data_IF_286620820476
#
_entry.id   IF_286620820476
#
_cell.length_a   1.000
_cell.length_b   1.000
_cell.length_c   1.000
_cell.angle_alpha   90.00
_cell.angle_beta   90.00
_cell.angle_gamma   90.00
#
_symmetry.space_group_name_H-M   'P 1'
#
loop_
_entity.id
_entity.type
_entity.pdbx_description
1 polymer ?
#
# COMPACT_ATOMS: atom_id res chain seq x y z
N UNK A 1 -2.73 -26.32 7.05
CA UNK A 1 -3.33 -25.40 6.97
C UNK A 1 -4.74 -25.76 6.15
N UNK A 2 -6.05 -25.98 7.03
CA UNK A 2 -7.15 -26.53 6.06
C UNK A 2 -7.39 -25.15 5.58
N UNK A 3 -7.63 -25.34 3.93
CA UNK A 3 -8.49 -24.64 3.04
C UNK A 3 -9.54 -23.47 3.31
N UNK A 4 -10.02 -23.60 4.51
CA UNK A 4 -11.85 -23.31 5.01
C UNK A 4 -11.13 -21.73 5.85
N UNK A 5 -10.12 -21.09 5.77
CA UNK A 5 -9.90 -19.78 6.81
C UNK A 5 -8.97 -19.00 5.83
N UNK A 6 -8.89 -18.74 4.85
CA UNK A 6 -7.83 -17.86 4.15
C UNK A 6 -9.08 -17.02 3.45
N UNK A 7 -8.79 -15.44 3.95
CA UNK A 7 -8.65 -14.13 3.70
C UNK A 7 -8.61 -13.89 2.31
N UNK A 8 -9.45 -13.56 1.29
CA UNK A 8 -9.49 -13.05 -0.26
C UNK A 8 -9.60 -11.82 -0.05
N UNK A 9 -8.82 -11.54 -0.98
CA UNK A 9 -9.05 -9.39 -1.63
C UNK A 9 -9.05 -9.70 -2.91
N UNK A 10 -9.62 -8.48 -3.17
CA UNK A 10 -9.80 -8.30 -4.74
C UNK A 10 -9.46 -6.86 -4.68
N UNK A 11 -8.62 -6.29 -5.54
CA UNK A 11 -7.30 -5.31 -5.38
C UNK A 11 -8.04 -4.63 -6.50
N UNK A 12 -8.79 -3.02 -6.35
CA UNK A 12 -9.33 -2.20 -7.50
C UNK A 12 -7.99 -1.17 -7.32
N UNK A 13 -7.28 -0.88 -8.65
CA UNK A 13 -5.98 0.16 -8.37
C UNK A 13 -5.06 -0.37 -8.30
N UNK A 14 -4.91 -1.56 -8.48
CA UNK A 14 -3.58 -2.78 -8.51
C UNK A 14 -2.20 -2.41 -8.19
N UNK A 15 -1.93 -1.37 -9.56
CA UNK A 15 -0.67 -1.00 -9.50
C UNK A 15 0.19 -1.65 -9.85
N UNK A 16 1.65 -1.64 -9.66
CA UNK A 16 2.67 -2.82 -9.66
C UNK A 16 2.47 -3.98 -7.99
N UNK A 17 1.23 -3.97 -7.12
CA UNK A 17 0.68 -4.76 -6.52
C UNK A 17 1.54 -3.88 -4.55
N UNK A 18 1.23 -3.01 -4.08
CA UNK A 18 2.19 -2.68 -3.27
C UNK A 18 0.83 -3.09 -2.01
N UNK A 19 -0.74 -2.77 -2.57
CA UNK A 19 -1.82 -3.66 -1.83
C UNK A 19 -1.16 -4.70 -1.77
N UNK A 20 -1.27 -5.79 -2.48
CA UNK A 20 -0.94 -7.16 -2.43
C UNK A 20 0.07 -7.38 -2.12
N UNK A 21 0.65 -7.11 -1.95
CA UNK A 21 2.30 -7.17 -0.88
C UNK A 21 1.73 -7.05 0.43
N UNK A 22 0.90 -6.15 0.47
CA UNK A 22 0.82 -5.98 2.29
C UNK A 22 -0.47 -6.70 2.56
N UNK A 23 -1.31 -7.59 1.84
CA UNK A 23 -1.77 -8.33 1.95
C UNK A 23 -1.23 -9.86 2.25
N UNK A 24 -0.08 -9.86 1.43
CA UNK A 24 0.38 -11.37 1.69
C UNK A 24 1.47 -10.95 3.03
N UNK A 25 1.65 -10.37 3.50
CA UNK A 25 2.38 -10.05 4.72
C UNK A 25 1.19 -9.79 5.72
N UNK A 26 -0.02 -10.02 5.85
CA UNK A 26 -1.25 -10.27 6.46
C UNK A 26 -1.54 -11.83 6.54
N UNK A 27 -0.54 -12.50 5.30
CA UNK A 27 -1.58 -13.79 5.24
C UNK A 27 -2.64 -14.01 4.44
N UNK A 28 -3.51 -12.82 3.85
CA UNK A 28 -4.09 -12.98 2.80
C UNK A 28 -3.95 -13.29 1.55
N UNK A 29 -5.01 -13.48 0.77
CA UNK A 29 -5.07 -13.96 -0.29
C UNK A 29 -5.80 -13.13 -1.78
N UNK A 30 -4.67 -12.89 -2.78
CA UNK A 30 -5.20 -11.82 -3.65
C UNK A 30 -6.04 -12.74 -4.66
N UNK A 31 -7.24 -12.65 -4.89
CA UNK A 31 -8.18 -13.33 -5.55
C UNK A 31 -8.55 -12.76 -6.70
N UNK A 32 -8.44 -11.17 -7.25
CA UNK A 32 -8.33 -10.73 -8.28
C UNK A 32 -7.68 -9.03 -8.18
N UNK A 33 -7.18 -8.67 -9.53
CA UNK A 33 -6.79 -7.03 -9.47
C UNK A 33 -7.29 -6.86 -10.71
N UNK A 34 -7.22 -5.40 -10.84
CA UNK A 34 -7.49 -4.65 -11.82
C UNK A 34 -6.62 -3.22 -12.16
N UNK A 35 -6.57 -3.09 -12.88
CA UNK A 35 -5.02 -2.25 -13.17
C UNK A 35 -4.72 -1.67 -14.37
N UNK A 36 -5.15 -0.57 -14.93
CA UNK A 36 -5.69 0.14 -16.55
C UNK A 36 -4.19 0.32 -16.95
N UNK A 37 -2.75 0.34 -16.65
CA UNK A 37 -1.30 0.69 -17.02
C UNK A 37 -1.20 -0.83 -17.58
N UNK A 38 -0.63 -0.87 -18.66
CA UNK A 38 -0.04 -2.56 -18.99
C UNK A 38 1.26 -2.06 -18.75
N UNK A 39 2.32 -1.51 -18.23
CA UNK A 39 3.04 -1.94 -17.72
C UNK A 39 3.13 -2.92 -16.18
N UNK A 40 2.01 -1.79 -15.69
CA UNK A 40 2.10 -2.48 -14.20
C UNK A 40 1.02 -3.88 -14.61
N UNK A 41 0.56 -3.93 -15.23
CA UNK A 41 0.12 -5.58 -15.63
C UNK A 41 0.82 -6.53 -16.02
N UNK A 42 1.95 -6.40 -16.68
CA UNK A 42 2.71 -6.90 -17.19
C UNK A 42 3.92 -7.41 -16.01
N UNK A 43 4.11 -6.07 -15.31
CA UNK A 43 4.70 -6.36 -14.01
C UNK A 43 3.79 -7.39 -12.85
N UNK A 44 2.45 -7.20 -12.50
CA UNK A 44 1.92 -8.43 -11.96
C UNK A 44 2.38 -9.86 -12.58
N UNK A 45 1.92 -10.21 -13.93
CA UNK A 45 1.60 -11.29 -14.53
C UNK A 45 3.04 -12.06 -14.50
N UNK A 46 4.24 -11.00 -14.29
CA UNK A 46 5.70 -11.50 -14.18
C UNK A 46 5.74 -11.71 -12.68
N UNK A 47 5.27 -11.28 -11.65
CA UNK A 47 5.18 -11.71 -10.00
C UNK A 47 4.70 -12.71 -10.25
N UNK A 48 3.62 -13.54 -10.76
CA UNK A 48 2.52 -14.69 -10.53
C UNK A 48 3.54 -15.17 -10.93
N UNK A 49 3.74 -15.58 -12.68
CA UNK A 49 5.14 -16.72 -12.87
C UNK A 49 6.45 -17.10 -11.93
N UNK A 50 7.02 -15.63 -11.41
CA UNK A 50 7.95 -16.15 -10.21
C UNK A 50 7.32 -16.45 -9.12
N UNK A 51 6.09 -16.96 -8.81
CA UNK A 51 6.00 -17.01 -7.33
C UNK A 51 5.67 -15.98 -6.52
N UNK A 52 5.80 -14.96 -6.62
CA UNK A 52 5.70 -13.82 -5.47
C UNK A 52 4.46 -13.72 -5.32
N UNK A 53 3.25 -13.88 -5.98
CA UNK A 53 2.14 -13.74 -5.82
C UNK A 53 1.60 -14.86 -6.52
N UNK A 54 0.61 -15.31 -6.26
CA UNK A 54 -0.37 -16.35 -6.12
C UNK A 54 -1.00 -16.04 -7.50
N UNK A 55 -1.48 -16.82 -8.10
CA UNK A 55 -2.34 -16.60 -9.61
C UNK A 55 -3.57 -16.24 -9.40
N UNK A 56 -3.66 -14.76 -9.71
CA UNK A 56 -5.50 -13.99 -10.05
C UNK A 56 -5.37 -13.85 -11.29
N UNK A 57 -6.59 -13.50 -11.67
CA UNK A 57 -7.05 -12.72 -13.12
C UNK A 57 -7.15 -10.99 -13.08
N UNK A 58 -6.35 -10.54 -13.72
CA UNK A 58 -5.82 -9.29 -14.26
C UNK A 58 -6.87 -8.41 -15.10
N UNK A 59 -7.55 -7.55 -14.76
CA UNK A 59 -8.74 -6.66 -15.41
C UNK A 59 -8.22 -5.51 -15.74
N UNK A 60 -8.50 -4.81 -16.93
CA UNK A 60 -7.85 -3.65 -16.85
C UNK A 60 -8.43 -2.13 -16.17
N UNK A 61 -9.96 -2.21 -16.90
CA UNK A 61 -10.29 -0.75 -16.44
C UNK A 61 -11.85 -1.06 -16.12
N UNK A 62 -11.69 -0.33 -14.20
CA UNK A 62 -13.33 -0.64 -13.77
C UNK A 62 -14.09 -0.53 -14.03
N UNK A 63 -14.29 0.43 -15.14
CA UNK A 63 -15.23 1.14 -15.66
C UNK A 63 -15.75 -0.08 -16.26
N UNK A 64 -15.53 -0.66 -16.67
CA UNK A 64 -16.06 -2.23 -17.98
C UNK A 64 -16.50 -2.99 -17.14
N UNK A 65 -16.15 -2.75 -15.59
CA UNK A 65 -16.71 -4.21 -14.96
C UNK A 65 -18.17 -4.15 -14.35
N UNK A 66 -18.59 -5.36 -14.35
CA UNK A 66 -19.85 -5.03 -13.13
C UNK A 66 -19.48 -5.75 -12.28
N UNK A 67 -19.86 -5.21 -10.83
CA UNK A 67 -19.54 -5.35 -9.62
C UNK A 67 -20.37 -7.04 -9.33
N UNK A 68 -21.51 -6.95 -10.05
CA UNK A 68 -22.39 -8.11 -9.59
C UNK A 68 -21.89 -9.10 -9.54
N UNK A 69 -20.95 -8.98 -10.66
CA UNK A 69 -20.47 -10.85 -11.23
C UNK A 69 -19.27 -11.56 -10.17
N UNK A 70 -19.16 -10.45 -9.19
CA UNK A 70 -18.10 -10.82 -8.29
C UNK A 70 -18.73 -11.16 -6.50
N UNK A 71 -20.03 -10.96 -6.93
CA UNK A 71 -20.57 -11.05 -5.39
C UNK A 71 -20.20 -12.36 -4.84
N UNK A 72 -20.28 -12.66 -3.15
CA UNK A 72 -19.66 -13.43 -2.77
C UNK A 72 -18.10 -14.18 -3.27
N UNK A 73 -17.18 -13.75 -3.86
CA UNK A 73 -15.86 -14.25 -4.31
C UNK A 73 -15.21 -13.90 -3.27
N UNK A 74 -15.14 -12.80 -2.38
CA UNK A 74 -13.77 -11.57 -1.69
C UNK A 74 -14.81 -11.68 -0.38
N UNK A 75 -13.64 -11.57 0.57
CA UNK A 75 -13.95 -11.21 1.90
C UNK A 75 -13.70 -9.46 1.99
N UNK A 76 -12.33 -8.86 1.25
CA UNK A 76 -12.32 -7.63 1.47
C UNK A 76 -11.95 -6.91 -0.12
N UNK A 77 -12.54 -6.08 -0.04
CA UNK A 77 -12.36 -4.80 -0.93
C UNK A 77 -11.28 -3.90 -1.07
N UNK A 78 -9.89 -3.92 -1.53
CA UNK A 78 -9.05 -2.77 -1.23
C UNK A 78 -8.88 -2.11 -2.82
N UNK A 79 -8.55 -1.26 -2.02
CA UNK A 79 -8.09 0.05 -3.15
C UNK A 79 -8.12 1.08 -2.72
N UNK A 80 -6.55 1.52 -3.96
CA UNK A 80 -5.86 3.18 -3.58
C UNK A 80 -6.57 3.93 -4.70
N UNK A 81 -7.90 4.54 -4.39
CA UNK A 81 -8.18 5.22 -5.69
C UNK A 81 -7.28 6.22 -6.13
N UNK A 82 -7.49 6.72 -7.56
CA UNK A 82 -6.46 7.57 -7.49
C UNK A 82 -7.15 9.34 -7.07
N UNK A 83 -6.67 10.22 -6.56
CA UNK A 83 -7.05 11.41 -6.57
C UNK A 83 -6.65 12.63 -7.38
N UNK A 84 -6.82 12.39 -8.48
CA UNK A 84 -6.40 13.37 -9.36
C UNK A 84 -7.70 14.63 -9.87
N UNK A 85 -8.07 14.56 -8.95
CA UNK A 85 -9.71 15.44 -9.16
C UNK A 85 -9.12 16.40 -7.61
N UNK A 86 -8.38 16.32 -6.79
CA UNK A 86 -8.08 16.83 -5.55
C UNK A 86 -6.46 17.62 -5.52
N UNK A 87 -6.12 17.24 -6.61
CA UNK A 87 -4.49 17.78 -6.95
C UNK A 87 -4.61 19.72 -7.03
N UNK A 88 -3.86 20.61 -6.26
CA UNK A 88 -4.10 22.12 -6.58
C UNK A 88 -3.52 21.44 -8.67
N UNK A 89 -2.22 20.91 -8.61
CA UNK A 89 -2.42 20.82 -10.17
C UNK A 89 -3.53 21.14 -11.30
N UNK A 90 -4.58 20.54 -10.80
CA UNK A 90 -5.67 20.53 -11.83
C UNK A 90 -6.80 21.41 -11.76
N UNK A 91 -6.26 22.84 -11.38
CA UNK A 91 -7.27 24.21 -11.56
C UNK A 91 -8.47 23.95 -11.48
N UNK A 92 -9.37 23.06 -10.74
CA UNK A 92 -10.38 22.83 -10.57
C UNK A 92 -11.59 22.31 -12.16
N UNK A 93 -10.34 21.98 -13.08
CA UNK A 93 -11.20 21.12 -14.57
C UNK A 93 -11.33 20.04 -14.47
N UNK A 94 -12.38 19.69 -14.40
CA UNK A 94 -12.70 18.01 -14.75
C UNK A 94 -12.59 17.31 -13.58
N UNK A 95 -13.10 17.77 -12.48
CA UNK A 95 -13.20 17.20 -10.80
C UNK A 95 -13.79 15.89 -11.06
N UNK A 96 -15.05 15.74 -11.22
CA UNK A 96 -15.63 14.65 -11.55
C UNK A 96 -14.97 13.37 -12.48
N UNK A 97 -14.61 13.85 -13.47
CA UNK A 97 -14.20 12.52 -14.58
C UNK A 97 -12.95 12.43 -13.86
N UNK A 98 -12.16 12.93 -13.18
CA UNK A 98 -11.04 12.32 -12.62
C UNK A 98 -10.91 11.33 -11.06
N UNK A 99 -12.13 11.71 -10.72
CA UNK A 99 -12.31 11.03 -9.01
C UNK A 99 -12.81 9.79 -8.83
N UNK A 100 -12.60 8.50 -9.04
CA UNK A 100 -12.31 7.40 -9.48
C UNK A 100 -12.90 6.80 -8.33
N UNK A 101 -13.05 7.19 -7.29
CA UNK A 101 -13.63 6.89 -5.99
C UNK A 101 -15.70 6.71 -6.81
N UNK A 102 -15.67 7.36 -7.25
CA UNK A 102 -17.24 7.45 -7.83
C UNK A 102 -17.34 5.11 -8.12
N UNK A 103 -16.47 5.35 -9.21
CA UNK A 103 -16.24 4.00 -9.86
C UNK A 103 -15.92 3.22 -8.51
N UNK A 104 -15.33 3.02 -7.56
CA UNK A 104 -15.02 1.78 -6.71
C UNK A 104 -15.76 2.08 -5.63
N UNK A 105 -17.07 3.13 -5.33
CA UNK A 105 -18.05 2.90 -5.13
C UNK A 105 -19.31 2.67 -5.61
N UNK A 106 -19.41 2.42 -7.00
CA UNK A 106 -20.06 1.84 -7.86
C UNK A 106 -19.95 0.11 -7.99
N UNK A 107 -18.92 -0.21 -7.98
CA UNK A 107 -18.04 -1.70 -7.88
C UNK A 107 -18.51 -1.80 -6.28
N UNK A 108 -18.35 -1.28 -5.00
CA UNK A 108 -18.68 -1.33 -3.61
C UNK A 108 -19.94 -1.79 -3.69
N UNK A 109 -21.21 -1.39 -4.31
CA UNK A 109 -22.65 -1.38 -3.86
C UNK A 109 -23.06 -2.73 -4.93
N UNK A 110 -22.01 -2.95 -6.01
CA UNK A 110 -22.91 -4.01 -6.75
C UNK A 110 -22.66 -5.01 -6.43
N UNK A 111 -20.87 -5.14 -6.33
CA UNK A 111 -20.65 -6.43 -5.43
C UNK A 111 -21.15 -6.75 -3.83
N UNK A 112 -21.98 -6.02 -3.47
CA UNK A 112 -22.17 -6.11 -1.77
C UNK A 112 -20.88 -6.29 -1.03
N UNK A 113 -19.94 -5.58 -1.46
CA UNK A 113 -18.89 -6.28 -1.01
C UNK A 113 -18.65 -5.99 1.07
N UNK A 114 -18.32 -6.88 1.33
CA UNK A 114 -18.44 -7.48 2.74
C UNK A 114 -17.76 -6.65 3.70
N UNK A 115 -16.18 -6.38 3.53
CA UNK A 115 -15.43 -5.37 3.93
C UNK A 115 -14.83 -4.62 2.85
N UNK A 116 -14.18 -3.34 2.87
CA UNK A 116 -13.51 -2.38 2.08
C UNK A 116 -12.10 -1.56 2.79
N UNK A 117 -11.39 -1.85 2.14
CA UNK A 117 -10.44 -1.27 2.83
C UNK A 117 -10.26 -0.21 1.51
N UNK A 118 -9.41 0.77 2.36
CA UNK A 118 -9.48 2.61 0.87
C UNK A 118 -8.06 3.50 1.63
N UNK A 119 -7.88 3.81 0.46
CA UNK A 119 -6.04 4.33 0.88
C UNK A 119 -6.44 5.80 0.04
N UNK A 120 -6.05 6.80 0.39
CA UNK A 120 -5.64 7.98 -0.50
C UNK A 120 -4.87 8.96 0.16
N UNK A 121 -4.19 10.08 -0.81
CA UNK A 121 -3.05 10.70 -0.15
C UNK A 121 -3.78 12.26 -0.06
N UNK A 122 -4.71 12.23 0.12
CA UNK A 122 -5.91 13.62 0.49
C UNK A 122 -6.74 13.03 1.60
N UNK A 123 -6.59 13.44 3.12
CA UNK A 123 -7.88 13.15 3.90
C UNK A 123 -9.37 13.90 3.52
N UNK A 124 -9.93 14.75 2.98
CA UNK A 124 -10.68 15.21 2.20
C UNK A 124 -11.51 13.88 1.44
N UNK A 125 -10.54 12.79 0.30
CA UNK A 125 -11.16 12.44 -0.12
C UNK A 125 -11.50 11.02 0.92
N UNK A 126 -10.70 10.74 1.38
CA UNK A 126 -10.97 9.56 2.75
C UNK A 126 -12.42 9.99 3.67
N UNK A 127 -12.45 11.27 3.98
CA UNK A 127 -13.87 11.98 4.66
C UNK A 127 -15.28 11.68 3.51
N UNK A 128 -14.84 12.21 2.49
CA UNK A 128 -16.34 11.33 1.47
C UNK A 128 -16.67 9.80 1.08
N UNK A 129 -15.12 9.14 1.29
CA UNK A 129 -15.39 7.64 1.25
C UNK A 129 -16.24 7.11 2.57
N UNK A 130 -15.52 7.51 3.27
CA UNK A 130 -16.11 7.01 4.63
C UNK A 130 -18.04 7.63 4.65
N UNK A 131 -18.38 8.55 4.91
CA UNK A 131 -19.58 9.22 4.70
C UNK A 131 -20.49 8.72 3.52
N UNK A 132 -19.95 8.82 2.33
CA UNK A 132 -20.67 7.48 1.50
C UNK A 132 -20.96 6.06 1.42
N UNK A 133 -19.76 5.25 2.21
CA UNK A 133 -19.97 4.27 3.01
C UNK A 133 -20.78 4.13 4.17
N UNK A 134 -20.87 4.98 4.89
CA UNK A 134 -22.20 4.98 6.28
C UNK A 134 -23.34 5.24 5.69
N UNK A 135 -23.86 5.65 4.55
CA UNK A 135 -24.97 6.24 4.27
C UNK A 135 -25.38 4.51 3.30
N UNK A 136 -24.35 4.00 2.80
CA UNK A 136 -24.78 2.27 2.40
C UNK A 136 -24.62 1.34 3.42
N UNK A 137 -24.47 1.52 4.70
CA UNK A 137 -24.90 1.16 6.23
C UNK A 137 -23.65 0.32 6.73
N UNK A 138 -22.35 0.90 6.17
CA UNK A 138 -21.02 0.15 6.86
C UNK A 138 -20.80 0.90 8.04
N UNK A 139 -20.05 0.46 9.13
CA UNK A 139 -19.54 1.20 10.37
C UNK A 139 -17.95 1.16 9.55
N UNK A 140 -17.34 2.23 9.71
CA UNK A 140 -16.31 2.78 9.50
C UNK A 140 -15.31 3.70 10.31
N UNK A 141 -14.04 3.10 10.26
CA UNK A 141 -12.93 3.60 10.95
C UNK A 141 -11.37 4.18 10.07
N UNK A 142 -10.93 5.09 10.33
CA UNK A 142 -10.30 5.52 9.57
C UNK A 142 -8.92 5.93 10.84
N UNK A 143 -7.66 5.82 9.88
CA UNK A 143 -6.17 6.36 10.39
C UNK A 143 -4.81 6.89 9.15
N UNK A 144 -4.53 8.23 9.51
CA UNK A 144 -3.45 8.16 9.06
C UNK A 144 -2.12 7.47 9.27
N UNK A 145 -1.07 6.82 8.54
CA UNK A 145 -0.34 6.23 8.75
C UNK A 145 0.92 6.56 7.78
N UNK A 146 2.16 6.95 7.74
CA UNK A 146 3.02 7.61 7.26
C UNK A 146 4.50 5.91 6.75
N UNK A 147 5.29 5.64 6.09
CA UNK A 147 6.40 4.87 6.53
C UNK A 147 7.19 5.17 6.89
N UNK A 148 7.25 6.64 7.66
CA UNK A 148 8.49 6.95 8.52
C UNK A 148 7.85 6.92 9.93
N UNK A 149 6.43 6.69 10.46
CA UNK A 149 5.57 5.95 11.68
C UNK A 149 5.96 4.72 11.86
N UNK A 150 6.56 4.10 11.17
CA UNK A 150 6.53 2.65 11.17
C UNK A 150 8.66 2.10 11.08
N UNK A 151 9.13 3.29 11.19
CA UNK A 151 10.42 3.55 10.52
C UNK A 151 11.18 3.00 9.08
N UNK A 152 10.90 3.34 8.57
CA UNK A 152 10.76 4.03 7.06
C UNK A 152 11.89 5.55 6.98
N UNK A 153 12.89 5.71 6.24
CA UNK A 153 13.54 6.53 6.22
C UNK A 153 13.10 7.67 5.50
N UNK A 154 11.49 7.58 5.42
CA UNK A 154 11.54 8.80 4.24
C UNK A 154 9.42 8.58 4.90
N UNK A 155 9.12 10.05 4.50
CA UNK A 155 7.94 10.42 5.00
C UNK A 155 7.20 9.31 3.44
N UNK A 156 5.75 9.82 3.86
CA UNK A 156 4.53 9.50 2.94
C UNK A 156 3.45 9.14 3.61
N UNK A 157 3.21 10.11 4.36
CA UNK A 157 1.80 10.33 4.65
C UNK A 157 0.74 9.35 4.03
N UNK A 158 -0.46 8.42 4.49
CA UNK A 158 -1.41 8.26 3.60
C UNK A 158 -2.53 8.37 4.44
N UNK A 159 -3.59 8.08 3.89
CA UNK A 159 -4.88 8.25 5.11
C UNK A 159 -5.75 6.69 4.75
N UNK A 160 -6.63 6.26 5.63
CA UNK A 160 -6.45 4.75 5.42
C UNK A 160 -7.79 4.42 5.46
N UNK A 161 -8.81 4.02 5.28
CA UNK A 161 -10.04 3.50 5.83
C UNK A 161 -10.27 1.46 5.76
N UNK A 162 -11.35 1.42 6.98
CA UNK A 162 -11.93 0.13 6.94
C UNK A 162 -12.95 0.54 7.05
N UNK A 163 -13.93 -0.05 6.53
CA UNK A 163 -15.31 -0.38 6.28
C UNK A 163 -16.07 -1.64 6.48
N UNK A 164 -17.16 -1.71 7.03
CA UNK A 164 -17.75 -3.47 7.75
C UNK A 164 -19.04 -3.80 7.61
N UNK A 165 -19.73 -4.08 6.83
CA UNK A 165 -21.25 -4.23 6.71
C UNK A 165 -21.45 -5.56 7.11
N UNK A 166 -20.50 -6.84 6.85
CA UNK A 166 -20.84 -8.06 7.05
C UNK A 166 -20.37 -8.15 8.30
N UNK A 167 -20.36 -8.40 9.46
CA UNK A 167 -20.01 -8.81 10.61
C UNK A 167 -18.98 -10.07 10.85
N UNK A 168 -19.93 -11.23 10.68
CA UNK A 168 -19.36 -12.50 10.05
C UNK A 168 -18.02 -12.65 9.14
N UNK A 169 -18.35 -12.35 8.39
CA UNK A 169 -16.82 -11.99 7.62
C UNK A 169 -15.71 -11.15 7.84
N UNK A 170 -16.25 -10.28 8.96
CA UNK A 170 -15.21 -8.93 9.90
C UNK A 170 -14.69 -10.07 10.79
N UNK A 171 -15.30 -11.00 11.60
CA UNK A 171 -14.90 -11.90 12.87
C UNK A 171 -13.96 -12.74 12.42
N UNK A 172 -14.49 -13.40 11.10
CA UNK A 172 -13.40 -14.51 10.03
C UNK A 172 -12.28 -13.53 10.13
N UNK A 173 -12.14 -12.23 10.09
CA UNK A 173 -10.93 -11.31 9.12
C UNK A 173 -10.27 -11.01 10.91
N UNK A 174 -10.89 -10.77 11.99
CA UNK A 174 -10.90 -10.76 13.13
C UNK A 174 -9.69 -12.17 14.22
N UNK A 175 -10.29 -12.65 14.17
CA UNK A 175 -9.79 -14.19 14.37
C UNK A 175 -8.22 -14.42 13.49
N UNK A 176 -8.47 -14.40 12.01
CA UNK A 176 -7.09 -14.82 11.54
C UNK A 176 -6.20 -13.07 11.79
N UNK A 177 -6.07 -12.35 12.16
CA UNK A 177 -5.15 -11.24 12.46
C UNK A 177 -4.82 -11.50 13.46
N UNK A 178 -5.75 -11.83 14.70
CA UNK A 178 -5.09 -11.84 16.24
C UNK A 178 -3.89 -13.06 16.10
N UNK A 179 -4.15 -14.01 15.30
CA UNK A 179 -3.04 -15.25 15.13
C UNK A 179 -1.90 -14.44 14.39
N UNK A 180 -1.46 -13.02 13.80
CA UNK A 180 -0.70 -12.80 13.23
C UNK A 180 0.29 -12.70 14.12
N UNK A 181 1.66 -12.69 14.09
CA UNK A 181 3.07 -11.88 14.78
C UNK A 181 3.21 -10.43 14.39
N UNK A 182 3.22 -9.89 15.67
CA UNK A 182 3.87 -8.38 15.28
C UNK A 182 4.95 -8.13 14.21
N UNK A 183 4.53 -7.27 12.90
CA UNK A 183 5.83 -7.11 11.89
C UNK A 183 6.94 -7.08 11.96
N UNK A 184 8.14 -7.42 12.33
CA UNK A 184 9.30 -6.93 12.19
C UNK A 184 9.29 -5.83 11.53
N UNK A 185 10.30 -4.87 12.08
CA UNK A 185 10.62 -3.50 11.18
C UNK A 185 12.14 -3.84 10.55
N UNK A 186 12.77 -4.66 10.53
CA UNK A 186 14.33 -4.79 10.55
C UNK A 186 14.58 -4.83 9.32
N UNK A 187 13.56 -4.74 7.96
CA UNK A 187 13.67 -4.45 6.79
C UNK A 187 14.62 -3.00 6.30
N UNK A 188 14.21 -2.07 6.47
CA UNK A 188 14.97 -1.00 6.68
C UNK A 188 16.33 -0.79 7.52
N UNK A 189 16.40 -1.84 8.40
CA UNK A 189 17.72 -2.14 9.41
C UNK A 189 19.02 -2.51 8.65
N UNK A 190 18.47 -3.24 7.50
CA UNK A 190 20.09 -3.51 7.10
C UNK A 190 20.44 -2.43 5.99
N UNK A 191 21.75 -2.35 5.52
CA UNK A 191 22.72 -1.63 5.16
C UNK A 191 22.32 -1.23 3.77
N UNK A 192 21.31 0.06 3.56
CA UNK A 192 21.06 0.90 2.32
C UNK A 192 22.66 0.61 1.09
N UNK A 193 23.91 0.06 1.64
CA UNK A 193 24.97 0.12 0.38
C UNK A 193 24.81 -1.39 -0.25
N UNK A 194 24.11 -2.06 0.58
CA UNK A 194 24.01 -3.24 -0.16
C UNK A 194 23.14 -3.67 -1.33
N UNK A 195 22.01 -2.54 -1.37
CA UNK A 195 20.90 -2.33 -2.69
C UNK A 195 21.51 -1.92 -4.02
N UNK A 196 22.65 -1.27 -3.64
CA UNK A 196 23.40 0.19 -5.31
C UNK A 196 23.94 -1.00 -6.06
N UNK A 197 24.28 -2.27 -5.75
CA UNK A 197 25.70 -2.39 -6.60
C UNK A 197 24.71 -3.43 -7.91
N UNK A 198 23.81 -3.76 -7.71
CA UNK A 198 23.21 -4.70 -9.00
C UNK A 198 22.12 -3.97 -10.14
N UNK A 199 22.64 -3.04 -10.77
CA UNK A 199 22.28 -2.09 -11.52
C UNK A 199 22.28 -3.18 -12.79
N UNK A 200 20.92 -3.58 -13.16
CA UNK A 200 20.38 -4.15 -14.56
C UNK A 200 20.14 -3.05 -15.31
N UNK A 201 20.70 -2.38 -16.16
CA UNK A 201 20.32 -1.50 -16.89
C UNK A 201 18.87 -2.06 -17.85
N UNK A 202 17.67 -1.65 -17.59
CA UNK A 202 16.75 -1.70 -18.12
C UNK A 202 15.95 -0.25 -18.52
N UNK A 203 15.41 -0.55 -19.83
CA UNK A 203 15.15 0.42 -21.02
C UNK A 203 13.60 0.94 -20.03
N UNK A 204 12.83 0.05 -18.92
CA UNK A 204 12.05 0.41 -18.15
C UNK A 204 12.28 1.31 -16.97
N UNK A 205 13.45 1.72 -16.21
CA UNK A 205 14.00 2.26 -15.89
C UNK A 205 12.59 3.07 -15.35
N UNK A 206 12.47 4.60 -16.24
CA UNK A 206 11.28 5.62 -16.18
C UNK A 206 10.14 4.99 -15.39
N UNK A 207 9.17 3.68 -15.83
CA UNK A 207 8.48 3.02 -15.77
C UNK A 207 8.24 2.17 -14.59
N UNK A 208 9.16 1.95 -13.84
CA UNK A 208 9.64 1.58 -13.02
C UNK A 208 9.48 2.03 -11.70
N UNK A 209 10.40 3.26 -12.36
CA UNK A 209 10.00 4.30 -10.97
C UNK A 209 8.75 5.08 -10.94
N UNK A 210 7.68 5.19 -12.10
CA UNK A 210 6.62 5.16 -11.82
C UNK A 210 5.44 4.90 -10.82
N UNK A 211 6.32 3.12 -11.30
CA UNK A 211 5.03 2.28 -10.75
C UNK A 211 5.31 2.28 -9.13
N UNK A 212 6.78 1.95 -8.74
CA UNK A 212 6.60 2.59 -7.63
C UNK A 212 6.67 3.52 -6.56
N UNK A 213 6.98 4.55 -7.72
CA UNK A 213 5.96 5.57 -6.70
C UNK A 213 4.74 5.98 -6.50
N UNK A 214 3.89 5.55 -7.49
CA UNK A 214 2.52 5.67 -7.07
C UNK A 214 1.93 4.46 -6.68
N UNK A 215 2.79 3.56 -6.17
CA UNK A 215 2.74 2.07 -4.98
C UNK A 215 2.39 2.60 -3.71
N UNK A 216 1.12 1.92 -2.72
CA UNK A 216 1.32 1.51 -1.45
C UNK A 216 3.03 1.10 -0.93
N UNK A 217 3.00 1.40 0.53
CA UNK A 217 3.93 0.96 0.56
C UNK A 217 3.58 -0.40 1.52
N UNK A 218 3.89 -2.04 0.80
CA UNK A 218 3.41 -3.14 1.58
C UNK A 218 3.81 -2.80 3.03
N UNK A 219 3.96 -2.93 3.90
CA UNK A 219 4.06 -2.76 5.12
C UNK A 219 3.40 -1.89 5.90
N UNK A 220 3.52 -0.86 5.34
CA UNK A 220 2.13 0.71 5.85
C UNK A 220 1.02 -0.25 5.70
N UNK A 221 0.45 -1.00 4.54
CA UNK A 221 -0.44 -1.45 4.33
C UNK A 221 -1.10 -2.49 5.37
N UNK A 222 0.14 -3.25 5.54
CA UNK A 222 -0.53 -4.42 6.40
C UNK A 222 -0.55 -3.87 7.74
N UNK A 223 0.03 -2.49 8.15
CA UNK A 223 0.06 -2.18 9.43
C UNK A 223 -1.03 -1.34 9.80
N UNK A 224 -1.15 -0.23 8.89
CA UNK A 224 -2.49 0.16 8.78
C UNK A 224 -4.04 -0.23 9.02
N UNK A 225 -3.66 -1.71 8.01
CA UNK A 225 -4.76 -2.70 8.06
C UNK A 225 -4.90 -3.14 9.66
N UNK A 226 -4.27 -3.61 10.42
CA UNK A 226 -4.26 -4.06 12.02
C UNK A 226 -4.56 -2.85 12.45
N UNK A 227 -4.09 -1.58 12.80
CA UNK A 227 -4.26 -0.85 13.55
C UNK A 227 -5.72 -0.36 13.31
N UNK A 228 -6.52 -0.39 12.03
CA UNK A 228 -8.40 -0.35 11.79
C UNK A 228 -9.01 -1.63 12.30
N UNK A 229 -8.39 -2.94 12.09
CA UNK A 229 -8.83 -3.79 12.53
C UNK A 229 -9.23 -3.28 14.37
N UNK A 230 -8.15 -2.89 14.93
CA UNK A 230 -7.98 -2.92 16.52
C UNK A 230 -9.02 -1.60 16.87
N UNK A 231 -9.15 -0.44 16.10
CA UNK A 231 -10.25 0.16 16.06
C UNK A 231 -11.44 -0.08 16.22
N UNK A 232 -11.92 -0.56 15.18
CA UNK A 232 -12.71 -1.24 15.03
C UNK A 232 -13.41 -2.18 15.78
N UNK A 233 -12.75 -2.83 16.41
CA UNK A 233 -12.66 -3.96 17.89
C UNK A 233 -12.97 -3.25 18.81
N UNK A 234 -12.33 -2.20 19.12
CA UNK A 234 -12.26 -1.15 20.56
C UNK A 234 -13.50 -0.17 20.04
N UNK A 235 -14.26 -0.34 19.04
CA UNK A 235 -15.53 0.89 18.50
C UNK A 235 -15.08 2.45 19.03
N UNK A 236 -13.90 2.32 18.30
CA UNK A 236 -13.35 3.75 17.98
C UNK A 236 -13.70 4.30 17.26
N UNK A 237 -15.07 4.67 16.65
CA UNK A 237 -15.65 5.12 15.21
C UNK A 237 -15.11 6.75 15.07
N UNK A 238 -15.23 7.08 15.98
CA UNK A 238 -14.95 8.64 15.81
C UNK A 238 -13.58 9.23 16.45
N UNK A 239 -11.99 8.43 16.32
CA UNK A 239 -11.54 8.58 16.73
C UNK A 239 -10.32 9.15 16.38
N UNK A 240 -9.41 10.59 15.99
CA UNK A 240 -8.56 11.11 15.51
C UNK A 240 -8.03 10.45 14.04
N UNK A 241 -7.83 10.79 13.16
CA UNK A 241 -7.10 9.93 12.12
C UNK A 241 -5.34 9.80 12.39
N UNK A 242 -5.37 10.74 13.35
CA UNK A 242 -3.52 10.23 14.28
C UNK A 242 -3.74 9.14 14.50
N UNK A 243 -2.30 8.33 14.59
CA UNK A 243 -2.06 6.96 15.45
C UNK A 243 -0.98 7.32 16.23
N UNK A 244 -1.12 6.59 17.25
CA UNK A 244 -0.78 6.49 18.45
C UNK A 244 0.87 5.53 18.74
N UNK A 245 1.82 6.21 19.05
CA UNK A 245 2.88 5.57 18.82
C UNK A 245 2.98 3.71 19.90
N UNK A 246 1.65 3.89 20.32
CA UNK A 246 1.24 2.86 21.00
C UNK A 246 0.00 1.56 20.24
N UNK A 247 -0.71 2.34 19.82
CA UNK A 247 -1.16 1.74 18.43
C UNK A 247 -0.38 0.85 17.11
N UNK A 248 0.42 1.78 17.14
CA UNK A 248 2.04 1.26 16.21
C UNK A 248 2.44 0.23 16.54
N UNK A 249 2.89 0.14 18.27
CA UNK A 249 3.69 -0.69 18.57
C UNK A 249 2.74 -2.23 19.22
N UNK A 250 1.63 -2.08 18.92
CA UNK A 250 0.70 -3.65 18.89
C UNK A 250 1.07 -4.13 17.75
N UNK A 251 1.30 -3.98 16.71
CA UNK A 251 1.24 -4.38 14.95
C UNK A 251 2.41 -4.53 14.52
N UNK A 252 3.40 -3.48 14.97
CA UNK A 252 5.02 -3.60 14.43
C UNK A 252 5.96 -3.36 15.13
N UNK A 253 7.01 -4.02 15.05
CA UNK A 253 8.18 -3.88 16.23
C UNK A 253 8.98 -2.79 16.04
N UNK A 254 9.18 -1.54 16.22
CA UNK A 254 9.79 -0.42 16.61
C UNK A 254 10.84 -0.75 17.26
N UNK A 255 12.11 -1.16 16.80
CA UNK A 255 12.98 -0.49 17.98
C UNK A 255 13.66 0.84 18.19
N UNK A 256 13.64 0.93 19.25
CA UNK A 256 14.11 2.52 20.13
C UNK A 256 15.20 3.19 19.04
N UNK A 257 16.08 2.56 19.11
CA UNK A 257 17.60 2.96 18.72
C UNK A 257 17.32 3.42 17.11
N UNK A 258 16.75 2.88 16.81
CA UNK A 258 16.70 2.83 15.14
C UNK A 258 15.54 4.47 14.61
N UNK A 259 15.26 4.90 14.97
CA UNK A 259 14.21 6.13 14.61
C UNK A 259 15.31 7.26 15.26
N UNK A 260 16.05 7.00 16.60
CA UNK A 260 17.15 7.73 17.16
C UNK A 260 18.23 8.27 16.44
N UNK A 261 18.63 6.74 15.74
CA UNK A 261 19.93 6.57 15.00
C UNK A 261 19.84 7.52 13.35
N UNK A 262 18.57 7.04 12.69
CA UNK A 262 18.27 7.31 11.69
C UNK A 262 17.94 8.70 11.29
N UNK A 263 17.22 9.11 12.33
CA UNK A 263 16.89 10.70 12.63
C UNK A 263 17.81 11.51 12.87
N UNK A 264 18.93 11.09 13.52
CA UNK A 264 20.29 11.81 14.34
C UNK A 264 21.21 12.01 13.19
N UNK A 265 21.71 10.97 12.38
CA UNK A 265 22.35 10.80 11.20
C UNK A 265 22.39 11.24 10.18
N UNK A 266 21.26 10.15 9.53
CA UNK A 266 21.08 10.86 8.16
C UNK A 266 20.00 11.81 7.78
N UNK A 267 19.04 12.28 8.55
CA UNK A 267 17.63 12.71 8.29
C UNK A 267 16.70 12.01 7.16
N UNK A 268 15.73 12.17 7.10
CA UNK A 268 14.53 11.56 6.18
C UNK A 268 15.20 12.25 5.05
N UNK A 269 14.85 11.10 4.04
CA UNK A 269 14.90 11.10 2.55
C UNK A 269 13.76 11.70 1.94
N UNK A 270 13.89 12.24 0.59
CA UNK A 270 12.72 12.35 0.04
C UNK A 270 11.95 11.18 -0.05
N UNK A 271 10.40 10.95 -0.13
CA UNK A 271 9.83 10.01 -0.95
C UNK A 271 10.00 9.93 -1.75
N UNK A 272 10.00 8.55 -2.53
CA UNK A 272 10.29 8.48 -4.25
C UNK A 272 8.77 8.74 -4.89
N UNK A 273 8.84 9.54 -5.81
CA UNK A 273 7.59 10.22 -6.49
C UNK A 273 8.00 9.81 -8.20
N UNK A 274 6.56 9.80 -8.20
CA UNK A 274 6.50 9.71 -9.98
C UNK A 274 7.61 11.03 -10.85
N UNK A 275 7.58 11.79 -10.47
CA UNK A 275 7.88 13.34 -10.60
C UNK A 275 9.50 13.59 -10.34
N UNK A 276 9.98 12.45 -10.82
CA UNK A 276 11.37 12.33 -10.40
C UNK A 276 12.41 13.16 -10.56
N UNK A 277 12.09 14.42 -10.55
CA UNK A 277 12.99 16.03 -10.42
C UNK A 277 14.03 15.78 -8.98
N UNK A 278 14.57 15.02 -8.60
CA UNK A 278 15.47 15.37 -7.51
C UNK A 278 16.84 15.99 -7.64
N UNK A 279 16.84 17.08 -8.95
CA UNK A 279 17.78 18.27 -9.09
C UNK A 279 16.88 19.44 -8.63
N UNK A 280 15.51 19.57 -8.42
CA UNK A 280 14.82 20.79 -8.49
C UNK A 280 15.47 21.11 -7.06
N UNK A 281 16.21 22.62 -7.09
CA UNK A 281 16.47 23.79 -5.87
C UNK A 281 15.34 23.79 -5.08
N UNK A 282 14.13 23.66 -4.96
CA UNK A 282 13.34 23.53 -4.00
C UNK A 282 13.55 22.24 -3.39
N UNK A 283 13.43 21.21 -3.88
CA UNK A 283 13.32 19.58 -2.88
C UNK A 283 14.50 19.39 -2.45
N UNK A 284 15.61 20.26 -2.53
CA UNK A 284 16.63 20.67 -1.78
C UNK A 284 16.84 21.20 -0.54
N UNK A 285 15.66 22.16 -0.35
CA UNK A 285 15.52 23.34 0.44
C UNK A 285 14.66 22.73 1.17
N UNK A 286 14.02 21.67 0.98
CA UNK A 286 12.67 21.69 2.28
C UNK A 286 13.52 21.28 3.43
N UNK A 287 13.36 21.66 4.39
CA UNK A 287 14.24 21.50 6.04
C UNK A 287 13.52 19.93 6.43
N UNK A 288 14.77 19.53 6.74
CA UNK A 288 14.65 17.75 7.72
C UNK A 288 14.62 16.71 6.31
N UNK A 289 14.91 17.27 5.44
CA UNK A 289 14.31 16.14 4.51
C UNK A 289 16.43 16.02 3.14
N UNK A 290 16.68 14.90 3.19
CA UNK A 290 17.79 14.65 2.84
C UNK A 290 17.64 14.43 0.84
N UNK A 291 18.64 15.06 0.07
CA UNK A 291 17.97 14.42 -1.29
C UNK A 291 18.42 13.46 -1.35
N UNK A 292 16.81 12.81 -2.55
CA UNK A 292 17.37 11.17 -2.61
C UNK A 292 18.76 10.90 -3.80
N UNK A 293 19.04 11.97 -4.67
CA UNK A 293 20.56 11.80 -5.30
C UNK A 293 21.84 11.95 -4.66
N UNK A 294 21.38 12.40 -3.09
CA UNK A 294 22.64 12.63 -2.51
C UNK A 294 22.84 11.74 -1.56
N UNK A 295 21.91 10.60 -1.08
CA UNK A 295 22.29 9.25 -0.45
C UNK A 295 21.90 8.09 -1.26
N UNK A 296 21.89 8.26 -2.17
CA UNK A 296 21.89 6.88 -3.18
C UNK A 296 22.34 7.66 -5.05
N UNK A 297 22.81 8.54 -5.34
CA UNK A 297 23.47 9.28 -6.12
C UNK A 297 22.24 9.37 -7.27
N UNK A 298 22.28 8.43 -8.58
CA UNK A 298 21.15 8.18 -9.21
C UNK A 298 19.97 7.55 -9.13
N UNK A 299 19.01 8.39 -9.38
CA UNK A 299 17.68 7.60 -8.28
C UNK A 299 17.16 6.55 -9.58
N UNK A 300 17.47 5.22 -8.75
CA UNK A 300 17.13 3.82 -9.56
C UNK A 300 16.03 3.40 -8.85
N UNK A 301 15.49 1.87 -9.55
CA UNK A 301 14.06 1.81 -9.14
C UNK A 301 14.81 0.96 -8.33
N UNK A 302 15.47 0.00 -7.57
CA UNK A 302 16.33 -0.61 -6.63
C UNK A 302 16.01 0.09 -4.92
N UNK A 303 16.70 1.36 -5.56
CA UNK A 303 16.23 1.90 -4.02
C UNK A 303 15.31 2.37 -3.97
N UNK A 304 14.40 3.33 -4.97
CA UNK A 304 12.61 3.46 -4.46
C UNK A 304 12.07 2.22 -4.43
N UNK A 305 11.93 0.73 -4.21
CA UNK A 305 11.36 -0.04 -4.19
C UNK A 305 12.27 -0.48 -2.63
N UNK A 306 13.40 -0.73 -2.64
CA UNK A 306 14.13 -0.65 -1.25
C UNK A 306 13.26 0.80 0.30
N UNK A 307 13.10 1.88 -0.18
CA UNK A 307 12.98 3.16 0.79
C UNK A 307 11.38 2.58 0.59
N UNK A 308 10.29 2.18 -0.47
CA UNK A 308 9.11 1.80 -0.06
C UNK A 308 8.88 0.67 0.32
N UNK A 309 9.82 -0.73 0.96
CA UNK A 309 9.54 -1.51 1.80
C UNK A 309 9.08 -2.97 0.66
N UNK A 310 9.40 -2.47 -0.62
CA UNK A 310 8.98 -3.50 -1.62
C UNK A 310 10.52 -4.88 -1.63
N UNK A 311 10.00 -5.76 -2.19
CA UNK A 311 11.01 -6.64 -2.61
C UNK A 311 11.94 -6.06 -3.36
N UNK A 312 13.30 -6.21 -3.19
CA UNK A 312 13.87 -5.36 -4.87
C UNK A 312 13.95 -6.42 -6.06
N UNK A 313 13.52 -5.58 -6.83
CA UNK A 313 13.49 -6.34 -8.48
C UNK A 313 11.46 -6.28 -8.65
N UNK A 314 10.90 -5.55 -7.66
CA UNK A 314 9.34 -5.84 -7.96
C UNK A 314 8.53 -5.15 -8.97
N UNK A 315 9.09 -4.20 -9.10
CA UNK A 315 8.50 -3.48 -10.31
C UNK A 315 9.45 -3.50 -11.36
N UNK A 316 9.85 -4.95 -11.72
CA UNK A 316 10.40 -5.28 -13.14
C UNK A 316 9.12 -5.98 -13.58
N UNK A 317 10.14 -6.10 -14.64
CA UNK A 317 8.74 -7.47 -16.20
C UNK A 317 9.91 -8.53 -16.27
N UNK A 318 10.92 -8.43 -15.99
CA UNK A 318 12.27 -9.88 -16.19
C UNK A 318 11.66 -10.98 -15.00
N UNK A 319 11.96 -11.52 -14.94
CA UNK A 319 12.42 -12.76 -14.46
C UNK A 319 13.29 -13.04 -12.82
N UNK A 320 12.44 -13.05 -11.81
CA UNK A 320 13.37 -12.94 -10.44
C UNK A 320 13.26 -14.20 -9.71
N UNK A 321 14.17 -14.62 -8.92
CA UNK A 321 14.24 -15.58 -8.01
C UNK A 321 13.19 -15.18 -6.76
N UNK A 322 12.48 -16.67 -6.44
CA UNK A 322 11.70 -16.84 -5.53
C UNK A 322 12.57 -16.47 -3.83
N UNK A 323 13.75 -16.23 -4.04
CA UNK A 323 14.48 -16.12 -2.89
C UNK A 323 14.82 -14.91 -2.80
N UNK A 324 14.57 -13.95 -3.33
CA UNK A 324 14.37 -12.45 -3.18
C UNK A 324 13.16 -12.13 -2.67
N UNK A 325 11.84 -12.79 -2.70
CA UNK A 325 10.72 -12.82 -1.50
C UNK A 325 10.59 -13.22 -1.04
N UNK A 326 11.32 -14.59 -0.83
CA UNK A 326 11.51 -15.45 0.48
C UNK A 326 12.02 -14.86 1.61
N UNK A 327 13.03 -13.92 1.24
CA UNK A 327 14.40 -12.75 2.43
C UNK A 327 13.25 -11.70 2.49
N UNK A 328 12.45 -10.68 1.80
CA UNK A 328 11.64 -9.73 2.27
C UNK A 328 10.38 -10.24 2.87
N UNK A 329 9.73 -11.33 2.84
CA UNK A 329 8.49 -12.06 3.71
C UNK A 329 9.40 -12.41 5.15
N UNK A 330 10.25 -13.03 5.38
CA UNK A 330 11.36 -13.08 6.56
C UNK A 330 11.19 -11.95 7.22
N UNK A 331 10.97 -10.53 7.12
CA UNK A 331 11.18 -8.98 7.98
C UNK A 331 9.48 -8.84 7.97
N UNK A 332 8.76 -9.41 7.48
CA UNK A 332 7.24 -9.31 8.06
C UNK A 332 6.56 -10.17 9.14
N UNK A 333 6.93 -11.51 8.52
CA UNK A 333 5.94 -12.49 9.32
C UNK A 333 6.99 -13.25 10.40
N UNK A 334 8.25 -12.79 10.40
CA UNK A 334 9.25 -13.90 11.44
C UNK A 334 10.14 -13.09 12.08
#
# INVERSE_FOLDING_TARGET
>A
MKRENIIKEFHLFAGIGGGIYGGELLGHQCCAGVEILPYAQSVLKQRQKDRWMPEFPIYGDICTLNGADFKGQFDILCGGFPCQAFSTAAHGKNIEEKNLWGEMLRFVKQSNAPVVFAENVVLRAIEKAKKDLEELGYIVVRCRLSCADIGADHQRNRFWLLAVKDVKVFGKITLHVSTLPIIKGSYWASNIKEVGDNFVHDNNRRKQLLGVGNAQSPFVVASAFRILVNRMLSKEFNKSEVVSSEEIAKVFEIKPTWIQESFNNIGLVHTPTTMANYSCPSLMKQQGCRNFKVVFGRPEPNNAEYLMGFPIGASRVQPMSIDNFNKWEQHGTK
#
